data_IF_263628296920
#
_entry.id   IF_263628296920
#
_cell.length_a   1.000
_cell.length_b   1.000
_cell.length_c   1.000
_cell.angle_alpha   90.00
_cell.angle_beta   90.00
_cell.angle_gamma   90.00
#
_symmetry.space_group_name_H-M   'P 1'
#
loop_
_entity.id
_entity.type
_entity.pdbx_description
1 polymer ?
#
# COMPACT_ATOMS: atom_id res chain seq x y z
N UNK A 1 -16.67 -28.18 -16.58
CA UNK A 1 -15.60 -28.72 -17.28
C UNK A 1 -14.30 -27.75 -16.74
N UNK A 2 -13.27 -28.06 -16.24
CA UNK A 2 -12.52 -26.90 -15.76
C UNK A 2 -11.73 -26.89 -16.49
N UNK A 3 -11.44 -25.63 -17.19
CA UNK A 3 -10.17 -25.45 -17.66
C UNK A 3 -9.08 -25.52 -17.29
N UNK A 4 -8.52 -26.27 -17.84
CA UNK A 4 -6.96 -25.90 -17.08
C UNK A 4 -5.48 -25.20 -17.78
N UNK A 5 -5.40 -24.59 -17.31
CA UNK A 5 -4.68 -23.73 -17.64
C UNK A 5 -3.07 -23.81 -17.34
N UNK A 6 -2.17 -24.08 -18.17
CA UNK A 6 -0.82 -23.96 -17.73
C UNK A 6 0.54 -23.02 -16.35
N UNK A 7 0.99 -23.65 -15.74
CA UNK A 7 1.62 -22.69 -14.71
C UNK A 7 2.11 -21.77 -15.96
N UNK A 8 2.96 -21.91 -17.02
CA UNK A 8 3.38 -21.20 -17.74
C UNK A 8 2.55 -19.75 -18.26
N UNK A 9 1.39 -20.17 -18.48
CA UNK A 9 -0.02 -19.02 -18.83
C UNK A 9 -0.14 -18.64 -17.36
N UNK A 10 -0.63 -19.19 -16.53
CA UNK A 10 -1.18 -18.01 -15.33
C UNK A 10 0.43 -17.16 -14.61
N UNK A 11 1.70 -17.79 -14.41
CA UNK A 11 2.21 -16.70 -14.72
C UNK A 11 2.67 -15.41 -15.49
N UNK A 12 2.57 -15.67 -16.75
CA UNK A 12 2.49 -14.83 -18.19
C UNK A 12 1.20 -13.51 -17.71
N UNK A 13 0.04 -14.27 -16.98
CA UNK A 13 -1.21 -14.23 -16.94
C UNK A 13 -0.81 -12.56 -15.81
N UNK A 14 -0.45 -12.99 -14.76
CA UNK A 14 0.06 -12.39 -13.56
C UNK A 14 0.98 -11.51 -13.87
N UNK A 15 2.56 -11.71 -14.36
CA UNK A 15 3.11 -10.71 -14.80
C UNK A 15 2.50 -9.46 -15.99
N UNK A 16 1.88 -10.05 -16.95
CA UNK A 16 0.80 -9.02 -17.86
C UNK A 16 -0.08 -7.65 -16.80
N UNK A 17 -0.98 -8.44 -15.54
CA UNK A 17 -1.76 -7.62 -14.88
C UNK A 17 -0.23 -6.83 -13.95
N UNK A 18 0.61 -7.34 -13.46
CA UNK A 18 1.45 -6.04 -12.75
C UNK A 18 2.05 -5.62 -13.56
N UNK A 19 2.33 -5.91 -14.78
CA UNK A 19 3.13 -4.67 -15.86
C UNK A 19 1.98 -3.46 -16.47
N UNK A 20 0.40 -3.75 -16.06
CA UNK A 20 -0.30 -3.22 -16.05
C UNK A 20 -1.45 -2.71 -15.20
N UNK A 21 -1.01 -1.94 -14.84
CA UNK A 21 -1.51 -2.02 -12.96
C UNK A 21 -2.50 -0.19 -12.78
N UNK A 22 -2.89 0.22 -14.51
CA UNK A 22 -3.08 0.76 -14.69
C UNK A 22 -4.93 1.02 -15.22
N UNK A 23 -5.12 -1.12 -15.50
CA UNK A 23 -6.20 -1.16 -15.92
C UNK A 23 -6.75 -1.66 -14.93
N UNK A 24 -8.00 -2.06 -15.45
CA UNK A 24 -8.76 -2.69 -14.23
C UNK A 24 -8.95 -4.18 -14.48
N UNK A 25 -8.80 -4.96 -13.02
CA UNK A 25 -8.48 -6.53 -13.35
C UNK A 25 -9.81 -7.15 -14.18
N UNK A 26 -10.87 -5.96 -14.30
CA UNK A 26 -12.29 -6.76 -15.55
C UNK A 26 -11.70 -6.87 -16.77
N UNK A 27 -11.01 -5.75 -17.10
CA UNK A 27 -10.18 -5.61 -18.57
C UNK A 27 -9.19 -6.44 -19.08
N UNK A 28 -8.52 -6.65 -17.86
CA UNK A 28 -7.28 -7.49 -18.11
C UNK A 28 -7.58 -8.45 -18.35
N UNK A 29 -8.50 -9.27 -17.43
CA UNK A 29 -9.34 -10.41 -17.56
C UNK A 29 -10.13 -10.89 -18.96
N UNK A 30 -10.55 -9.82 -19.52
CA UNK A 30 -11.10 -9.79 -20.84
C UNK A 30 -10.00 -10.13 -21.95
N UNK A 31 -8.45 -8.95 -21.77
CA UNK A 31 -7.73 -8.99 -22.64
C UNK A 31 -7.04 -10.28 -22.89
N UNK A 32 -7.00 -11.16 -21.83
CA UNK A 32 -6.42 -12.36 -21.33
C UNK A 32 -7.36 -13.68 -21.53
N UNK A 33 -8.61 -13.49 -22.04
CA UNK A 33 -9.61 -14.43 -22.12
C UNK A 33 -9.88 -15.35 -20.99
N UNK A 34 -9.55 -14.97 -20.00
CA UNK A 34 -9.83 -15.35 -18.51
C UNK A 34 -10.77 -15.06 -17.35
N UNK A 35 -11.74 -15.04 -16.57
CA UNK A 35 -12.61 -15.20 -15.79
C UNK A 35 -11.98 -13.81 -14.58
N UNK A 36 -12.67 -12.76 -14.49
CA UNK A 36 -11.79 -12.20 -13.76
C UNK A 36 -11.42 -12.74 -12.18
N UNK A 37 -12.33 -13.54 -11.66
CA UNK A 37 -12.11 -14.26 -10.68
C UNK A 37 -11.08 -15.23 -10.36
N UNK A 38 -10.60 -15.69 -11.55
CA UNK A 38 -9.70 -16.37 -12.10
C UNK A 38 -7.87 -16.19 -11.85
N UNK A 39 -8.51 -14.77 -12.45
CA UNK A 39 -6.97 -13.77 -13.21
C UNK A 39 -6.93 -13.53 -11.10
N UNK A 40 -7.76 -13.00 -10.38
CA UNK A 40 -8.04 -12.42 -9.47
C UNK A 40 -7.36 -13.34 -8.01
N UNK A 41 -7.65 -14.74 -8.42
CA UNK A 41 -7.27 -15.86 -8.01
C UNK A 41 -5.76 -16.23 -7.85
N UNK A 42 -5.27 -16.34 -8.96
CA UNK A 42 -3.83 -16.30 -9.88
C UNK A 42 -2.95 -15.09 -9.54
N UNK A 43 -3.47 -13.52 -9.23
CA UNK A 43 -2.74 -12.79 -9.04
C UNK A 43 -2.44 -12.85 -7.33
N UNK A 44 -3.33 -13.37 -6.30
CA UNK A 44 -3.07 -13.51 -5.24
C UNK A 44 -2.75 -14.78 -5.05
N UNK A 45 -2.24 -16.21 -5.80
CA UNK A 45 -1.89 -17.15 -4.96
C UNK A 45 0.03 -16.84 -5.71
N UNK A 46 0.10 -16.45 -7.10
CA UNK A 46 1.64 -15.99 -7.89
C UNK A 46 1.91 -14.64 -7.22
N UNK A 47 1.54 -13.68 -6.89
CA UNK A 47 1.83 -12.43 -6.52
C UNK A 47 3.01 -13.14 -5.34
N UNK A 48 4.20 -12.84 -5.18
CA UNK A 48 5.37 -13.18 -4.21
C UNK A 48 5.17 -13.01 -2.85
N UNK A 49 4.04 -11.71 -2.70
CA UNK A 49 4.27 -11.00 -1.61
C UNK A 49 2.47 -10.18 -0.97
N UNK A 50 1.81 -11.54 -1.22
CA UNK A 50 0.26 -10.75 -0.35
C UNK A 50 -0.49 -11.97 -0.07
N UNK A 51 0.13 -12.85 0.43
CA UNK A 51 -0.41 -14.12 1.56
C UNK A 51 0.67 -13.95 2.57
N UNK A 52 -0.12 -13.22 3.56
CA UNK A 52 0.21 -13.08 5.17
C UNK A 52 0.36 -11.77 5.34
N UNK A 53 -0.47 -11.58 6.22
CA UNK A 53 -0.23 -10.26 6.89
C UNK A 53 0.46 -9.18 6.57
N UNK A 54 0.31 -8.08 5.49
CA UNK A 54 1.01 -6.92 5.09
C UNK A 54 2.11 -6.64 6.52
N UNK A 55 3.17 -7.15 6.00
CA UNK A 55 4.68 -6.95 6.39
C UNK A 55 4.88 -5.66 5.26
N UNK A 56 4.38 -4.14 5.86
CA UNK A 56 4.91 -3.24 5.29
C UNK A 56 6.33 -2.97 4.87
N UNK A 57 6.55 -3.18 3.52
CA UNK A 57 7.86 -2.83 3.21
C UNK A 57 8.91 -2.18 3.75
N UNK A 58 10.17 -2.22 3.94
CA UNK A 58 11.17 -1.39 4.88
C UNK A 58 10.99 0.01 4.37
N UNK A 59 10.65 0.19 3.41
CA UNK A 59 10.35 1.72 3.06
C UNK A 59 9.11 2.41 3.79
N UNK A 60 7.69 1.31 3.59
CA UNK A 60 7.06 1.86 4.19
C UNK A 60 6.77 1.67 5.58
N UNK A 61 7.41 0.79 6.48
CA UNK A 61 7.52 1.20 7.80
C UNK A 61 8.51 2.54 8.11
N UNK A 62 9.57 2.52 7.37
CA UNK A 62 10.34 3.67 7.77
C UNK A 62 9.16 5.04 7.14
N UNK A 63 8.55 5.21 6.04
CA UNK A 63 7.80 6.27 6.04
C UNK A 63 6.71 6.16 7.41
N UNK A 64 6.05 5.18 7.80
CA UNK A 64 5.12 5.43 9.06
C UNK A 64 5.85 5.81 10.03
N UNK A 65 7.12 5.41 10.58
CA UNK A 65 7.96 5.75 11.70
C UNK A 65 8.24 7.63 11.47
N UNK A 66 8.72 7.76 10.38
CA UNK A 66 8.87 9.20 10.12
C UNK A 66 7.51 10.16 10.18
N UNK A 67 6.45 9.94 9.91
CA UNK A 67 5.10 10.18 9.92
C UNK A 67 4.45 10.45 11.36
N UNK A 68 5.03 9.63 11.73
CA UNK A 68 4.92 9.09 13.65
C UNK A 68 5.65 10.30 14.36
N UNK A 69 6.53 10.35 14.12
CA UNK A 69 7.80 11.37 14.24
C UNK A 69 7.62 12.68 14.30
N UNK A 70 7.43 12.99 13.50
CA UNK A 70 6.62 14.28 12.34
C UNK A 70 5.45 14.85 13.10
N UNK A 71 4.87 14.11 13.83
CA UNK A 71 3.55 14.28 14.86
C UNK A 71 3.71 14.58 15.91
N UNK A 72 4.67 14.00 16.62
CA UNK A 72 4.98 14.38 18.22
C UNK A 72 5.79 15.12 17.78
N UNK A 73 6.57 15.38 16.70
CA UNK A 73 7.27 16.86 17.13
C UNK A 73 6.32 18.18 16.63
N UNK A 74 5.61 18.28 15.70
CA UNK A 74 4.35 19.28 15.42
C UNK A 74 3.89 19.41 17.19
N UNK A 75 3.68 18.51 17.38
CA UNK A 75 2.59 18.51 18.72
C UNK A 75 3.69 19.20 19.62
N UNK A 76 4.86 19.00 20.11
CA UNK A 76 5.58 19.53 20.98
C UNK A 76 6.11 20.60 20.77
N UNK A 77 5.82 21.41 19.33
CA UNK A 77 6.47 22.57 18.77
C UNK A 77 4.91 23.77 19.08
N UNK A 78 3.58 22.93 18.76
CA UNK A 78 2.19 23.47 19.00
C UNK A 78 2.19 23.97 20.48
N UNK A 79 2.50 22.96 21.75
CA UNK A 79 2.91 23.38 23.13
C UNK A 79 3.74 24.49 23.20
N UNK A 80 5.15 24.09 22.90
CA UNK A 80 6.19 25.48 22.97
C UNK A 80 5.96 26.71 22.35
N UNK A 81 5.09 26.86 21.28
CA UNK A 81 4.63 27.98 20.73
C UNK A 81 3.54 28.69 21.73
N UNK A 82 2.62 27.57 22.16
CA UNK A 82 1.24 28.20 23.04
C UNK A 82 2.12 28.40 24.43
N UNK A 83 2.70 28.01 24.78
CA UNK A 83 4.07 28.23 26.02
C UNK A 83 4.17 29.47 26.12
N UNK A 84 5.46 29.74 24.86
CA UNK A 84 5.45 31.13 24.68
C UNK A 84 4.88 32.31 24.34
N UNK A 85 4.00 32.40 24.00
CA UNK A 85 2.95 33.24 23.92
C UNK A 85 1.83 33.19 25.00
N UNK A 86 1.90 32.38 25.70
CA UNK A 86 1.54 32.63 27.08
C UNK A 86 2.29 33.21 27.96
N UNK A 87 3.67 32.82 27.87
CA UNK A 87 5.00 34.13 28.78
C UNK A 87 4.95 35.55 28.38
N UNK A 88 5.01 35.00 27.05
CA UNK A 88 4.82 36.98 27.17
C UNK A 88 3.58 37.79 26.92
N UNK A 89 2.24 36.88 27.35
CA UNK A 89 1.17 37.62 27.43
C UNK A 89 0.72 37.55 28.88
N UNK A 90 1.65 36.99 29.69
CA UNK A 90 1.32 37.06 31.02
C UNK A 90 3.48 37.02 31.55
N UNK A 91 3.52 38.10 31.72
CA UNK A 91 4.97 38.78 32.30
C UNK A 91 4.71 38.81 33.71
N UNK A 92 4.75 37.96 34.61
CA UNK A 92 4.62 37.64 35.79
C UNK A 92 5.70 36.84 37.06
N UNK A 93 6.82 37.10 36.23
CA UNK A 93 7.91 36.84 37.01
C UNK A 93 8.39 38.19 37.57
#
# INVERSE_FOLDING_TARGET
>A
MVKKFSIEFKQQSVDYALSNADLSISELANHLGVGKSTLDKWIRQLSPNKTSRRELTAEQQRIMALEKEIKELKMANDILKKAHVYFINNPSW
#
